data_IF_605395642722
#
_entry.id   IF_605395642722
#
_cell.length_a   1.000
_cell.length_b   1.000
_cell.length_c   1.000
_cell.angle_alpha   90.00
_cell.angle_beta   90.00
_cell.angle_gamma   90.00
#
_symmetry.space_group_name_H-M   'P 1'
#
loop_
_entity.id
_entity.type
_entity.pdbx_description
1 polymer ?
#
# COMPACT_ATOMS: atom_id res chain seq x y z
N UNK A 1 -12.55 5.61 -6.02
CA UNK A 1 -12.76 4.55 -6.60
C UNK A 1 -13.97 4.48 -7.61
N UNK A 2 -13.75 4.68 -8.75
CA UNK A 2 -15.27 4.30 -9.34
C UNK A 2 -14.76 2.79 -9.49
N UNK A 3 -15.64 1.94 -9.11
CA UNK A 3 -15.80 0.29 -9.66
C UNK A 3 -17.20 0.52 -10.94
N UNK A 4 -16.42 0.96 -11.78
CA UNK A 4 -17.38 1.04 -13.22
C UNK A 4 -16.55 -0.08 -14.30
N UNK A 5 -17.46 -1.00 -14.60
CA UNK A 5 -17.13 -2.15 -15.45
C UNK A 5 -17.25 -1.84 -17.06
N UNK A 6 -17.19 -0.22 -16.62
CA UNK A 6 -17.88 0.11 -18.17
C UNK A 6 -16.49 1.31 -19.39
N UNK A 7 -15.62 1.37 -18.03
CA UNK A 7 -14.72 2.39 -18.81
C UNK A 7 -13.69 1.49 -19.44
N UNK A 8 -13.76 2.10 -21.03
CA UNK A 8 -12.51 1.46 -21.91
C UNK A 8 -11.50 1.42 -21.58
N UNK A 9 -10.88 0.40 -21.42
CA UNK A 9 -9.65 -0.05 -20.67
C UNK A 9 -8.70 0.95 -21.38
N UNK A 10 -8.54 0.90 -22.67
CA UNK A 10 -7.81 1.17 -23.97
C UNK A 10 -7.72 2.92 -23.87
N UNK A 11 -8.79 3.69 -23.01
CA UNK A 11 -8.44 4.76 -22.68
C UNK A 11 -7.57 5.39 -21.64
N UNK A 12 -7.33 4.49 -20.56
CA UNK A 12 -6.49 5.15 -19.85
C UNK A 12 -5.05 4.01 -19.41
N UNK A 13 -4.99 3.70 -20.91
CA UNK A 13 -3.70 2.37 -20.98
C UNK A 13 -3.13 3.59 -22.29
N UNK A 14 -3.52 4.28 -22.35
CA UNK A 14 -2.38 5.71 -23.21
C UNK A 14 -1.15 6.25 -22.36
N UNK A 15 -0.50 6.00 -23.14
CA UNK A 15 0.99 6.27 -22.59
C UNK A 15 1.97 7.63 -23.12
N UNK A 16 2.78 8.30 -22.77
CA UNK A 16 3.59 9.27 -23.04
C UNK A 16 2.91 10.60 -22.99
N UNK A 17 3.67 11.76 -23.04
CA UNK A 17 3.36 13.04 -23.03
C UNK A 17 2.01 13.71 -23.74
N UNK A 18 1.26 14.66 -23.09
CA UNK A 18 0.11 15.09 -23.74
C UNK A 18 -1.29 14.31 -24.22
N UNK A 19 -1.32 13.00 -23.17
CA UNK A 19 -2.64 12.13 -23.46
C UNK A 19 -3.55 13.17 -22.89
N UNK A 20 -4.35 12.66 -23.51
CA UNK A 20 -5.95 13.08 -22.70
C UNK A 20 -6.45 11.41 -22.69
N UNK A 21 -7.09 11.09 -21.11
CA UNK A 21 -7.56 10.32 -20.79
C UNK A 21 -9.16 10.61 -20.25
N UNK A 22 -10.21 10.41 -20.71
CA UNK A 22 -11.61 10.71 -20.82
C UNK A 22 -12.40 9.53 -20.09
N UNK A 23 -12.56 9.95 -18.84
CA UNK A 23 -13.55 8.93 -17.85
C UNK A 23 -14.64 10.26 -17.57
N UNK A 24 -15.04 11.10 -18.27
CA UNK A 24 -16.00 11.90 -18.17
C UNK A 24 -17.45 11.26 -18.43
N UNK A 25 -17.60 10.24 -19.12
CA UNK A 25 -18.77 9.47 -18.90
C UNK A 25 -19.03 8.29 -18.30
N UNK A 26 -18.08 8.32 -17.23
CA UNK A 26 -18.00 7.06 -16.47
C UNK A 26 -19.47 7.24 -15.27
N UNK A 27 -20.62 6.68 -15.35
CA UNK A 27 -21.68 7.46 -14.53
C UNK A 27 -22.15 5.48 -13.70
N UNK A 28 -22.34 5.86 -12.68
CA UNK A 28 -22.62 4.70 -11.73
C UNK A 28 -21.52 4.23 -10.96
N UNK A 29 -21.93 3.12 -10.21
CA UNK A 29 -20.76 2.93 -9.34
C UNK A 29 -21.19 3.32 -7.77
N UNK A 30 -20.74 2.80 -6.44
CA UNK A 30 -20.64 3.36 -5.47
C UNK A 30 -19.87 4.09 -5.10
N UNK A 31 -19.72 4.73 -4.65
CA UNK A 31 -18.68 6.15 -4.01
C UNK A 31 -18.65 6.02 -2.96
N UNK A 32 -16.93 5.74 -2.61
CA UNK A 32 -16.48 5.97 -1.52
C UNK A 32 -15.35 6.81 -1.48
N UNK A 33 -15.71 7.22 0.25
CA UNK A 33 -14.59 8.50 0.70
C UNK A 33 -13.90 7.85 1.73
N UNK A 34 -12.33 8.26 0.96
CA UNK A 34 -11.03 8.19 1.64
C UNK A 34 -10.79 9.52 2.20
N UNK A 35 -10.99 9.92 3.85
CA UNK A 35 -10.08 10.57 4.60
C UNK A 35 -8.31 10.60 5.00
N UNK A 36 -8.43 11.32 4.70
CA UNK A 36 -6.58 11.89 5.10
C UNK A 36 -7.06 12.65 5.97
N UNK A 37 -6.33 12.23 7.39
CA UNK A 37 -6.85 12.51 8.85
C UNK A 37 -5.48 12.66 9.40
N UNK A 38 -5.30 13.39 10.23
CA UNK A 38 -3.94 13.66 11.02
C UNK A 38 -3.46 12.54 12.14
N UNK A 39 -2.75 11.88 12.46
CA UNK A 39 -2.27 10.73 13.40
C UNK A 39 -2.64 10.28 14.19
N UNK A 40 -2.98 12.11 15.34
CA UNK A 40 -3.45 12.33 16.71
C UNK A 40 -5.00 11.94 16.90
N UNK A 41 -5.51 11.68 15.45
CA UNK A 41 -6.89 11.27 15.60
C UNK A 41 -6.92 9.56 15.21
N UNK A 42 -6.23 9.05 15.29
CA UNK A 42 -6.12 7.79 14.94
C UNK A 42 -5.83 6.91 15.71
N UNK A 43 -6.52 5.28 16.32
CA UNK A 43 -6.17 5.12 17.86
C UNK A 43 -4.88 4.30 17.22
N UNK A 44 -4.23 4.49 16.57
CA UNK A 44 -2.33 3.47 16.55
C UNK A 44 -1.31 4.54 15.98
N UNK A 45 -2.10 5.96 16.33
CA UNK A 45 -0.77 7.02 15.41
C UNK A 45 0.30 6.90 16.78
N UNK A 46 0.44 7.03 18.01
CA UNK A 46 1.61 6.78 18.16
C UNK A 46 2.49 5.85 18.16
N UNK A 47 2.50 4.29 17.48
CA UNK A 47 2.83 3.62 16.57
C UNK A 47 3.82 3.91 15.64
N UNK A 48 3.62 5.25 14.99
CA UNK A 48 3.76 5.69 13.83
C UNK A 48 4.25 7.19 14.18
N UNK A 49 5.17 7.84 14.92
CA UNK A 49 5.48 8.97 15.06
C UNK A 49 5.92 9.69 14.33
N UNK A 50 6.17 9.25 13.08
CA UNK A 50 7.03 9.57 11.85
C UNK A 50 5.74 10.27 10.70
N UNK A 51 4.90 9.59 10.78
CA UNK A 51 3.48 9.63 10.15
C UNK A 51 2.76 11.09 10.16
N UNK A 52 2.79 11.89 8.89
CA UNK A 52 1.88 12.94 8.51
C UNK A 52 0.24 12.75 8.77
N UNK A 53 -0.23 11.75 8.21
CA UNK A 53 -1.25 11.69 8.10
C UNK A 53 -1.73 9.91 7.80
N UNK A 54 -2.39 9.77 8.65
CA UNK A 54 -3.46 8.14 8.35
C UNK A 54 -4.64 8.32 7.25
N UNK A 55 -4.82 6.81 6.98
CA UNK A 55 -5.89 6.49 5.94
C UNK A 55 -6.84 5.46 6.52
N UNK A 56 -8.56 5.80 7.13
CA UNK A 56 -9.09 4.37 7.53
C UNK A 56 -9.78 4.15 6.38
N UNK A 57 -9.43 3.14 6.46
CA UNK A 57 -10.07 1.77 5.17
C UNK A 57 -11.59 1.89 5.38
N UNK A 58 -11.95 1.77 6.84
CA UNK A 58 -12.60 1.12 7.75
C UNK A 58 -12.72 -0.09 8.94
N UNK A 59 -13.79 -0.18 9.51
CA UNK A 59 -13.54 -1.05 10.68
C UNK A 59 -12.34 -1.04 11.28
N UNK A 60 -11.82 -0.65 11.36
CA UNK A 60 -10.34 -0.08 12.03
C UNK A 60 -9.07 -0.66 12.08
N UNK A 61 -8.86 -0.66 10.28
CA UNK A 61 -8.21 -0.87 9.22
C UNK A 61 -7.58 0.92 9.18
N UNK A 62 -6.61 1.16 9.53
CA UNK A 62 -5.13 2.48 9.60
C UNK A 62 -4.77 2.19 8.71
N UNK A 63 -4.22 3.07 7.89
CA UNK A 63 -3.36 3.16 7.15
C UNK A 63 -2.09 4.36 7.24
N UNK A 64 -0.98 4.30 7.82
CA UNK A 64 0.02 5.40 8.25
C UNK A 64 0.86 5.63 6.72
N UNK A 65 0.92 7.01 6.83
CA UNK A 65 2.32 7.71 5.41
C UNK A 65 2.61 9.08 6.71
N UNK A 66 3.88 9.25 5.28
CA UNK A 66 4.43 10.40 5.58
C UNK A 66 4.59 11.12 3.96
N UNK A 67 4.10 12.04 4.07
CA UNK A 67 4.12 13.16 3.27
C UNK A 67 5.33 14.22 3.40
N UNK A 68 6.62 14.31 2.70
CA UNK A 68 7.08 15.01 2.27
C UNK A 68 7.64 15.90 1.36
N UNK A 69 8.38 16.97 0.87
CA UNK A 69 8.68 17.00 -0.87
C UNK A 69 9.26 16.24 -1.60
N UNK A 70 10.02 15.13 -0.89
CA UNK A 70 10.18 14.34 -1.71
C UNK A 70 9.23 13.17 -2.11
N UNK A 71 7.97 13.16 -1.51
CA UNK A 71 6.76 12.42 -2.22
C UNK A 71 5.94 11.91 -0.86
N UNK A 72 5.13 10.86 -1.11
CA UNK A 72 4.66 9.97 -0.34
C UNK A 72 4.58 8.82 0.18
N UNK A 73 5.63 8.43 1.24
CA UNK A 73 5.90 7.22 1.61
C UNK A 73 4.59 6.67 2.60
N UNK A 74 4.55 5.40 2.20
CA UNK A 74 3.91 4.05 2.85
C UNK A 74 5.07 3.46 4.44
N UNK A 75 3.93 3.70 5.45
CA UNK A 75 4.96 3.61 6.64
C UNK A 75 4.89 1.52 7.21
N UNK A 76 3.14 1.80 6.81
CA UNK A 76 2.83 0.62 7.12
C UNK A 76 1.48 0.86 7.98
N UNK A 77 0.84 -0.69 8.50
CA UNK A 77 -0.58 -0.41 9.14
C UNK A 77 -0.95 -1.15 10.77
N UNK A 78 -1.13 -1.02 11.17
CA UNK A 78 -1.38 -1.78 12.62
C UNK A 78 -1.62 -3.31 12.61
N UNK A 79 -1.85 -4.29 13.10
CA UNK A 79 -2.18 -5.70 12.85
C UNK A 79 -1.93 -6.38 14.43
N UNK A 80 -2.75 -7.20 14.19
CA UNK A 80 -3.03 -8.36 15.61
C UNK A 80 -2.12 -8.60 15.91
N UNK A 81 -1.92 -8.53 17.08
CA UNK A 81 -0.54 -9.54 17.70
C UNK A 81 -1.16 -10.96 17.19
N UNK A 82 0.16 -11.53 16.60
CA UNK A 82 -0.12 -13.03 16.56
C UNK A 82 0.38 -13.58 18.19
N UNK A 83 0.89 -13.42 18.99
CA UNK A 83 0.98 -13.78 20.60
C UNK A 83 -0.46 -13.80 21.26
N UNK A 84 -0.66 -12.64 21.49
CA UNK A 84 -1.77 -11.77 22.01
C UNK A 84 -2.99 -11.36 20.81
N UNK A 85 -3.74 -11.79 20.36
CA UNK A 85 -4.89 -11.31 19.57
C UNK A 85 -5.75 -9.61 19.77
N UNK A 86 -5.50 -9.59 20.93
CA UNK A 86 -6.26 -8.37 21.64
C UNK A 86 -5.32 -7.15 22.11
N UNK A 87 -3.42 -7.60 21.44
CA UNK A 87 -2.81 -6.35 21.48
C UNK A 87 -2.58 -6.30 19.81
N UNK A 88 -2.51 -5.00 19.56
CA UNK A 88 -2.28 -4.32 18.20
C UNK A 88 -0.91 -4.10 18.25
N UNK A 89 0.15 -4.40 17.64
CA UNK A 89 1.49 -4.60 17.29
C UNK A 89 1.49 -3.15 16.07
N UNK A 90 2.75 -2.57 15.50
CA UNK A 90 3.09 -2.04 14.45
C UNK A 90 3.32 -2.99 13.39
N UNK A 91 2.55 -2.88 12.43
CA UNK A 91 3.15 -3.77 11.27
C UNK A 91 4.11 -2.71 10.41
N UNK A 92 5.22 -2.71 10.80
CA UNK A 92 6.35 -1.77 10.04
C UNK A 92 6.82 -2.14 8.93
N UNK A 93 6.74 -1.08 7.99
CA UNK A 93 7.31 -1.66 6.18
C UNK A 93 8.18 -1.10 6.45
N UNK A 94 9.74 -2.00 6.23
CA UNK A 94 11.10 -1.31 6.28
C UNK A 94 11.86 -1.80 5.14
N UNK A 95 12.91 -0.76 4.29
CA UNK A 95 12.12 0.23 4.50
C UNK A 95 11.10 1.01 3.90
N UNK A 96 10.61 2.31 4.55
CA UNK A 96 9.39 2.92 4.01
C UNK A 96 9.37 2.64 2.80
N UNK A 97 8.36 2.87 2.00
CA UNK A 97 7.68 2.92 0.48
C UNK A 97 7.33 4.24 0.12
N UNK A 98 8.02 4.66 -0.81
CA UNK A 98 7.51 5.63 -2.00
C UNK A 98 6.05 5.07 -2.68
N UNK A 99 4.77 5.34 -2.33
CA UNK A 99 3.90 5.33 -3.52
C UNK A 99 3.22 6.32 -4.40
N UNK A 100 3.99 7.57 -3.71
CA UNK A 100 4.05 8.64 -4.92
C UNK A 100 5.94 9.22 -4.57
N UNK A 101 7.00 9.69 -5.70
CA UNK A 101 7.99 9.94 -5.74
C UNK A 101 7.02 11.29 -6.60
N UNK A 102 8.34 12.61 -5.79
CA UNK A 102 8.30 14.17 -6.60
C UNK A 102 9.74 14.55 -6.49
N UNK A 103 10.28 15.16 -6.89
CA UNK A 103 9.45 15.35 -8.65
C UNK A 103 9.69 13.93 -9.49
N UNK A 104 8.46 13.80 -10.09
CA UNK A 104 8.68 12.81 -11.43
C UNK A 104 8.48 13.42 -12.69
N UNK A 105 9.23 12.28 -13.49
CA UNK A 105 8.76 12.71 -15.29
C UNK A 105 8.27 11.53 -15.74
N UNK A 106 7.96 11.72 -17.38
CA UNK A 106 7.33 10.80 -17.74
C UNK A 106 9.11 10.02 -18.12
N UNK A 107 8.93 8.68 -18.28
CA UNK A 107 10.23 7.84 -18.37
C UNK A 107 10.79 7.52 -16.78
N UNK A 108 10.61 8.01 -15.61
CA UNK A 108 11.60 7.56 -14.39
C UNK A 108 10.51 6.51 -13.77
N UNK A 109 11.86 6.03 -13.42
CA UNK A 109 11.54 4.49 -12.56
C UNK A 109 12.10 4.71 -11.19
N UNK A 110 11.21 3.74 -10.38
CA UNK A 110 11.84 3.62 -8.96
C UNK A 110 11.09 2.40 -8.91
N UNK A 111 12.77 1.17 -8.86
CA UNK A 111 12.37 0.33 -8.22
C UNK A 111 12.81 -0.09 -6.60
N UNK A 112 12.10 -0.65 -5.81
CA UNK A 112 11.71 -0.50 -4.22
C UNK A 112 11.86 -1.91 -4.05
N UNK A 113 12.49 -2.15 -2.73
CA UNK A 113 11.70 -3.39 -2.00
C UNK A 113 11.93 -3.00 -0.38
N UNK A 114 10.79 -3.68 0.18
CA UNK A 114 10.32 -4.06 1.34
C UNK A 114 10.47 -4.78 2.31
N UNK A 115 10.24 -5.02 3.40
CA UNK A 115 10.09 -6.22 4.23
C UNK A 115 9.39 -6.24 5.53
N UNK A 116 8.64 -7.17 5.30
CA UNK A 116 7.46 -6.96 6.96
C UNK A 116 8.53 -8.51 7.67
N UNK A 117 8.56 -8.43 8.92
CA UNK A 117 9.23 -9.41 9.50
C UNK A 117 8.02 -9.62 10.89
N UNK A 118 7.63 -10.92 10.82
CA UNK A 118 6.88 -11.14 12.02
C UNK A 118 7.67 -12.61 12.48
N UNK A 119 7.87 -12.11 14.24
CA UNK A 119 8.45 -13.22 14.77
C UNK A 119 7.14 -14.13 15.28
N UNK A 120 7.05 -15.17 15.13
CA UNK A 120 6.10 -16.03 15.59
C UNK A 120 6.31 -17.11 16.67
N UNK A 121 6.20 -16.70 18.00
CA UNK A 121 6.25 -17.64 19.28
C UNK A 121 6.13 -19.27 18.83
N UNK A 122 6.08 -20.38 18.82
CA UNK A 122 6.21 -21.73 18.88
C UNK A 122 4.55 -21.99 19.88
N UNK A 123 5.01 -21.56 20.68
CA UNK A 123 4.12 -21.57 21.96
C UNK A 123 2.21 -21.04 21.49
N UNK A 124 2.46 -20.32 20.33
CA UNK A 124 0.89 -20.00 19.56
C UNK A 124 0.58 -20.84 18.12
N UNK A 125 1.82 -21.68 18.16
CA UNK A 125 1.67 -22.64 16.47
C UNK A 125 0.89 -24.17 16.73
N UNK A 126 0.01 -24.28 16.87
CA UNK A 126 -0.59 -26.00 16.77
C UNK A 126 0.43 -27.23 16.37
N UNK A 127 0.47 -27.58 17.45
CA UNK A 127 1.35 -29.14 17.55
C UNK A 127 1.04 -29.38 16.53
N UNK A 128 -0.37 -30.05 15.73
CA UNK A 128 -0.46 -30.96 14.50
C UNK A 128 0.73 -30.42 13.34
N UNK A 129 1.16 -29.21 13.54
CA UNK A 129 2.05 -28.62 12.72
C UNK A 129 3.46 -28.46 13.03
N UNK A 130 3.50 -28.15 14.09
CA UNK A 130 5.15 -28.35 14.53
C UNK A 130 5.67 -29.79 14.08
N UNK A 131 4.56 -30.71 14.29
CA UNK A 131 4.48 -32.80 14.31
C UNK A 131 5.09 -32.89 12.78
N UNK A 132 5.06 -31.37 11.98
CA UNK A 132 5.25 -32.01 10.48
C UNK A 132 6.63 -31.33 10.28
N UNK A 133 7.08 -30.43 10.87
CA UNK A 133 8.62 -30.18 10.56
C UNK A 133 9.89 -31.08 11.59
N UNK A 134 10.16 -31.30 10.23
CA UNK A 134 11.78 -32.21 10.68
C UNK A 134 12.53 -31.82 11.74
N UNK A 135 12.73 -30.12 12.33
CA UNK A 135 13.34 -29.94 13.42
C UNK A 135 12.19 -28.95 14.03
N UNK A 136 11.69 -29.23 15.35
CA UNK A 136 11.02 -28.40 15.97
C UNK A 136 11.77 -26.97 16.47
N UNK A 137 12.15 -25.96 16.17
CA UNK A 137 12.20 -24.73 15.91
C UNK A 137 11.54 -23.88 17.22
N UNK A 138 12.47 -23.27 17.84
CA UNK A 138 12.37 -22.47 19.11
C UNK A 138 11.24 -21.43 18.60
N UNK A 139 11.24 -20.58 17.59
CA UNK A 139 10.50 -19.59 16.92
C UNK A 139 10.11 -19.97 15.74
N UNK A 140 9.37 -19.11 14.96
CA UNK A 140 9.29 -19.71 13.59
C UNK A 140 8.94 -17.63 13.11
N UNK A 141 9.71 -17.28 11.81
CA UNK A 141 10.02 -16.01 11.19
C UNK A 141 9.01 -16.09 10.13
N UNK A 142 8.22 -15.27 10.10
CA UNK A 142 7.43 -14.90 8.57
C UNK A 142 7.89 -13.74 7.77
N UNK A 143 8.32 -13.77 6.85
CA UNK A 143 9.09 -12.91 6.40
C UNK A 143 8.50 -12.44 5.00
N UNK A 144 7.87 -11.39 4.91
CA UNK A 144 6.86 -11.10 3.60
C UNK A 144 7.84 -9.66 2.81
N UNK A 145 8.41 -9.84 1.67
CA UNK A 145 9.47 -9.14 1.31
C UNK A 145 8.57 -8.49 -0.29
N UNK A 146 7.94 -7.48 -0.35
CA UNK A 146 6.96 -7.13 -1.32
C UNK A 146 8.26 -6.49 -2.23
N UNK A 147 8.19 -6.42 -3.44
CA UNK A 147 9.13 -5.72 -4.65
C UNK A 147 7.88 -4.34 -5.13
N UNK A 148 8.36 -3.36 -5.46
CA UNK A 148 7.82 -2.30 -6.04
C UNK A 148 8.41 -1.96 -7.31
N UNK A 149 7.55 -2.04 -8.87
CA UNK A 149 8.73 -1.13 -9.72
C UNK A 149 7.27 -0.59 -10.77
N UNK A 150 7.61 1.05 -9.99
CA UNK A 150 7.36 1.91 -10.64
C UNK A 150 7.33 2.87 -12.19
N UNK A 151 7.15 3.00 -12.73
CA UNK A 151 7.32 3.87 -14.08
C UNK A 151 6.02 4.59 -14.81
N UNK A 152 6.68 6.06 -14.21
CA UNK A 152 5.89 6.80 -14.71
C UNK A 152 5.63 7.19 -16.47
N UNK A 153 4.61 6.46 -16.97
CA UNK A 153 4.32 6.21 -18.11
C UNK A 153 3.49 7.35 -19.58
N UNK A 154 2.69 8.79 -18.57
CA UNK A 154 2.51 9.10 -19.27
C UNK A 154 2.28 10.85 -18.64
N UNK A 155 1.81 11.60 -19.27
CA UNK A 155 1.61 13.34 -18.60
C UNK A 155 0.19 13.65 -19.52
N UNK A 156 -0.68 14.35 -18.86
CA UNK A 156 -1.43 15.04 -19.70
C UNK A 156 -2.73 15.49 -19.00
N UNK A 157 -3.97 15.14 -19.66
CA UNK A 157 -5.53 15.61 -19.11
C UNK A 157 -6.40 14.52 -18.48
N UNK A 158 -6.60 14.19 -17.21
CA UNK A 158 -7.54 13.25 -16.84
C UNK A 158 -8.86 13.87 -17.30
N UNK A 159 -9.44 13.47 -17.86
CA UNK A 159 -10.99 14.40 -17.50
C UNK A 159 -11.91 13.09 -16.83
N UNK A 160 -12.25 14.44 -15.77
CA UNK A 160 -13.43 13.30 -14.91
C UNK A 160 -14.75 14.04 -15.04
N UNK A 161 -15.88 13.52 -14.84
CA UNK A 161 -17.61 13.79 -14.28
C UNK A 161 -17.16 15.34 -13.61
N UNK A 162 -17.44 16.64 -14.57
CA UNK A 162 -17.17 17.46 -13.90
C UNK A 162 -16.74 18.25 -13.83
N UNK A 163 -15.12 17.54 -13.79
CA UNK A 163 -13.66 18.95 -13.93
C UNK A 163 -12.38 17.69 -14.65
N UNK A 164 -11.82 18.33 -14.98
CA UNK A 164 -10.44 18.19 -15.60
C UNK A 164 -9.31 18.51 -14.68
N UNK A 165 -8.63 17.73 -14.90
CA UNK A 165 -7.07 17.32 -13.92
C UNK A 165 -5.60 17.40 -14.70
N UNK A 166 -4.86 18.30 -14.46
CA UNK A 166 -3.33 17.89 -15.13
C UNK A 166 -2.82 16.83 -13.92
N UNK A 167 -2.16 15.78 -14.75
CA UNK A 167 -2.09 14.30 -13.93
C UNK A 167 -0.52 13.77 -14.94
N UNK A 168 0.21 12.67 -13.88
CA UNK A 168 0.73 11.72 -14.29
C UNK A 168 0.49 10.67 -13.97
N UNK A 169 0.43 9.93 -15.27
CA UNK A 169 0.24 8.47 -14.88
C UNK A 169 1.32 7.91 -14.48
N UNK A 170 0.82 6.84 -13.41
CA UNK A 170 2.15 5.81 -13.14
C UNK A 170 1.48 4.29 -13.27
N UNK A 171 2.35 3.14 -13.29
CA UNK A 171 2.67 2.26 -13.65
C UNK A 171 2.64 1.60 -12.24
N UNK A 172 2.15 0.81 -11.64
CA UNK A 172 2.47 0.17 -10.61
C UNK A 172 3.05 -1.59 -10.99
N UNK A 173 4.41 -2.25 -10.76
CA UNK A 173 3.97 -4.10 -10.41
C UNK A 173 4.87 -4.13 -9.16
N UNK A 174 3.88 -4.93 -8.76
CA UNK A 174 3.79 -5.24 -7.32
C UNK A 174 3.99 -6.84 -6.69
N UNK A 175 5.21 -7.43 -6.49
CA UNK A 175 5.44 -8.05 -6.62
C UNK A 175 5.60 -9.16 -4.99
N UNK A 176 4.53 -9.87 -4.24
CA UNK A 176 4.79 -10.16 -2.71
C UNK A 176 5.37 -11.73 -2.72
N UNK A 177 6.48 -11.73 -1.85
CA UNK A 177 6.93 -13.22 -1.51
C UNK A 177 6.89 -13.42 -0.25
N UNK A 178 6.07 -14.41 0.22
CA UNK A 178 6.17 -14.81 1.80
C UNK A 178 6.89 -16.11 1.96
N UNK A 179 8.54 -16.13 2.91
CA UNK A 179 8.59 -17.18 3.28
C UNK A 179 8.58 -17.09 4.97
N UNK A 180 8.27 -18.17 5.11
CA UNK A 180 8.58 -18.78 6.62
C UNK A 180 10.06 -19.48 6.72
N UNK A 181 10.47 -19.00 7.98
CA UNK A 181 11.97 -18.98 8.11
C UNK A 181 12.28 -19.76 10.07
N UNK A 182 12.50 -20.64 10.07
CA UNK A 182 12.47 -21.88 11.13
C UNK A 182 14.01 -21.72 11.96
#
# INVERSE_FOLDING_TARGET
>A
YYNSLNTDLNEISKVGNGQTWDISSVSGGITTYTKYELPTKGNYGYLYPQATYFINEGGNSEVYYKSDDTGIKLLGAPSASFINPGIIEKGEIRPPIFEIKTPMNVGDQLNQTAYLVIDIPVSIIPDSLLNTLPIKPDSLRLKITTKYNYECTGSGILKCPGKDFSVLQQIANITTISNAEA
#
